data_IF_206715292938
#
_entry.id   IF_206715292938
#
_cell.length_a   1.000
_cell.length_b   1.000
_cell.length_c   1.000
_cell.angle_alpha   90.00
_cell.angle_beta   90.00
_cell.angle_gamma   90.00
#
_symmetry.space_group_name_H-M   'P 1'
#
loop_
_entity.id
_entity.type
_entity.pdbx_description
1 polymer ?
#
# COMPACT_ATOMS: atom_id res chain seq x y z
N UNK A 1 -45.24 -3.16 -1.13
CA UNK A 1 -44.12 -2.46 0.45
C UNK A 1 -43.22 -3.69 0.40
N UNK A 2 -41.40 -3.18 0.24
CA UNK A 2 -40.77 -4.09 0.07
C UNK A 2 -40.13 -4.20 1.50
N UNK A 3 -40.38 -5.58 1.94
CA UNK A 3 -39.85 -5.57 3.48
C UNK A 3 -38.29 -5.19 3.83
N UNK A 4 -37.81 -4.34 4.82
CA UNK A 4 -36.90 -3.49 4.97
C UNK A 4 -35.98 -4.69 5.83
N UNK A 5 -35.07 -5.07 5.22
CA UNK A 5 -34.20 -6.13 5.81
C UNK A 5 -33.30 -5.55 6.70
N UNK A 6 -32.93 -5.95 7.92
CA UNK A 6 -32.05 -5.59 8.86
C UNK A 6 -30.59 -6.10 9.06
N UNK A 7 -29.44 -5.89 9.60
CA UNK A 7 -28.22 -6.34 9.53
C UNK A 7 -28.15 -7.29 11.08
N UNK A 8 -28.02 -8.06 10.80
CA UNK A 8 -28.01 -9.09 12.27
C UNK A 8 -27.00 -8.84 13.12
N UNK A 9 -26.78 -8.49 14.27
CA UNK A 9 -25.74 -8.69 15.50
C UNK A 9 -24.78 -9.63 15.39
N UNK A 10 -23.59 -9.12 14.80
CA UNK A 10 -22.73 -10.27 14.82
C UNK A 10 -22.55 -10.13 16.06
N UNK A 11 -21.97 -11.76 16.43
CA UNK A 11 -21.30 -12.10 17.61
C UNK A 11 -19.48 -12.33 17.25
N UNK A 12 -19.17 -12.11 15.93
CA UNK A 12 -18.18 -12.80 15.84
C UNK A 12 -17.37 -11.87 14.55
N UNK A 13 -16.30 -11.59 14.14
CA UNK A 13 -15.78 -11.04 12.90
C UNK A 13 -15.70 -11.63 12.00
N UNK A 14 -15.63 -13.34 12.03
CA UNK A 14 -15.82 -14.27 11.06
C UNK A 14 -17.36 -14.51 10.42
N UNK A 15 -18.46 -14.34 11.44
CA UNK A 15 -19.79 -14.24 11.33
C UNK A 15 -20.06 -13.14 9.87
N UNK A 16 -19.59 -12.07 10.42
CA UNK A 16 -19.67 -10.54 9.78
C UNK A 16 -19.03 -11.26 8.07
N UNK A 17 -18.06 -11.75 8.00
CA UNK A 17 -17.14 -11.85 6.79
C UNK A 17 -18.32 -12.76 6.27
N UNK A 18 -18.30 -14.09 6.79
CA UNK A 18 -19.54 -14.85 5.95
C UNK A 18 -21.31 -14.43 5.24
N UNK A 19 -21.47 -13.09 6.12
CA UNK A 19 -22.55 -12.47 5.58
C UNK A 19 -22.48 -11.26 4.96
N UNK A 20 -20.99 -10.82 4.35
CA UNK A 20 -21.12 -9.95 3.73
C UNK A 20 -20.48 -10.37 2.13
N UNK A 21 -19.62 -12.05 2.63
CA UNK A 21 -19.53 -12.80 1.17
C UNK A 21 -20.92 -13.23 0.41
N UNK A 22 -22.12 -13.18 1.29
CA UNK A 22 -23.27 -13.45 0.98
C UNK A 22 -24.49 -12.21 0.47
N UNK A 23 -24.21 -11.35 1.48
CA UNK A 23 -24.90 -9.66 0.85
C UNK A 23 -24.42 -8.86 0.80
N UNK A 24 -25.04 -7.63 -0.74
CA UNK A 24 -24.61 -6.85 -0.85
C UNK A 24 -25.24 -5.63 0.41
N UNK A 25 -23.98 -4.66 0.23
CA UNK A 25 -24.87 -3.77 1.21
C UNK A 25 -25.47 -2.87 0.82
N UNK A 26 -25.74 -3.00 -0.38
CA UNK A 26 -26.98 -1.79 -1.06
C UNK A 26 -28.01 -2.33 -0.76
N UNK A 27 -28.36 -3.88 -0.25
CA UNK A 27 -29.64 -4.18 0.16
C UNK A 27 -30.09 -3.88 1.69
N UNK A 28 -28.84 -3.05 2.61
CA UNK A 28 -29.43 -2.23 3.81
C UNK A 28 -29.67 -1.03 4.01
N UNK A 29 -30.12 0.24 3.04
CA UNK A 29 -29.89 1.12 2.97
C UNK A 29 -30.41 2.02 4.20
N UNK A 30 -31.27 1.34 4.34
CA UNK A 30 -32.23 2.47 5.96
C UNK A 30 -30.86 1.98 7.71
N UNK A 31 -30.23 0.81 7.01
CA UNK A 31 -29.10 0.57 8.22
C UNK A 31 -28.08 1.68 8.77
N UNK A 32 -27.34 2.00 7.56
CA UNK A 32 -26.65 3.29 7.38
C UNK A 32 -26.57 4.38 7.61
N UNK A 33 -26.08 5.32 8.30
CA UNK A 33 -25.97 6.34 8.91
C UNK A 33 -25.78 7.54 7.67
N UNK A 34 -26.69 8.49 6.96
CA UNK A 34 -26.57 9.23 6.09
C UNK A 34 -25.19 10.15 6.29
N UNK A 35 -23.80 10.05 6.35
CA UNK A 35 -23.06 10.95 6.58
C UNK A 35 -23.52 12.75 6.22
N UNK A 36 -23.74 12.65 7.25
CA UNK A 36 -24.19 14.73 7.41
C UNK A 36 -23.35 15.76 6.87
N UNK A 37 -21.78 15.02 7.27
CA UNK A 37 -20.90 15.51 6.84
C UNK A 37 -19.68 14.89 5.70
N UNK A 38 -19.42 15.66 4.30
CA UNK A 38 -18.49 15.11 3.59
C UNK A 38 -17.30 14.52 5.15
N UNK A 39 -16.64 13.28 4.65
CA UNK A 39 -15.49 12.82 5.42
C UNK A 39 -14.39 13.92 5.45
N UNK A 40 -14.01 14.70 6.18
CA UNK A 40 -13.05 15.50 5.69
C UNK A 40 -11.47 14.64 6.47
N UNK A 41 -11.11 14.70 5.19
CA UNK A 41 -9.92 13.86 5.62
C UNK A 41 -8.58 14.82 6.20
N UNK A 42 -7.94 14.71 7.40
CA UNK A 42 -6.95 15.78 8.05
C UNK A 42 -6.04 16.34 7.49
N UNK A 43 -6.03 17.33 7.31
CA UNK A 43 -5.68 18.17 6.25
C UNK A 43 -4.16 18.12 6.26
N UNK A 44 -3.80 17.86 7.55
CA UNK A 44 -2.27 17.94 7.92
C UNK A 44 -1.69 16.49 7.63
N UNK A 45 -2.38 15.93 7.79
CA UNK A 45 -2.75 14.26 7.04
C UNK A 45 -2.25 13.77 6.10
N UNK A 46 -2.87 14.72 5.37
CA UNK A 46 -3.04 15.03 3.88
C UNK A 46 -1.31 15.26 3.79
N UNK A 47 -1.03 16.41 4.08
CA UNK A 47 0.14 17.49 3.61
C UNK A 47 1.24 16.24 3.87
N UNK A 48 1.35 15.76 5.43
CA UNK A 48 2.69 14.75 5.83
C UNK A 48 2.75 13.78 4.50
N UNK A 49 1.78 13.01 4.20
CA UNK A 49 1.32 12.46 3.03
C UNK A 49 2.16 13.26 2.10
N UNK A 50 1.43 14.06 1.48
CA UNK A 50 2.01 14.91 0.03
C UNK A 50 3.49 15.21 0.39
N UNK A 51 4.03 15.66 1.05
CA UNK A 51 5.33 15.67 1.93
C UNK A 51 6.57 14.72 1.30
N UNK A 52 5.79 13.31 2.56
CA UNK A 52 6.44 12.03 2.55
C UNK A 52 7.12 11.63 0.55
N UNK A 53 5.79 12.15 0.10
CA UNK A 53 5.29 11.53 -1.58
C UNK A 53 6.18 12.77 -2.05
N UNK A 54 6.76 14.03 -1.69
CA UNK A 54 7.25 15.05 -2.65
C UNK A 54 8.89 15.02 -2.25
N UNK A 55 9.68 14.03 -1.46
CA UNK A 55 10.71 13.52 -1.76
C UNK A 55 10.59 13.11 -2.91
N UNK A 56 11.37 13.82 -4.12
CA UNK A 56 10.83 13.48 -5.52
C UNK A 56 11.62 11.92 -5.53
N UNK A 57 10.83 11.34 -5.98
CA UNK A 57 11.42 9.91 -6.87
C UNK A 57 12.15 10.38 -7.90
N UNK A 58 13.56 10.03 -7.63
CA UNK A 58 14.36 9.49 -8.89
C UNK A 58 14.45 8.77 -9.92
N UNK A 59 14.41 9.15 -11.38
CA UNK A 59 14.21 8.27 -12.45
C UNK A 59 15.48 7.55 -12.10
N UNK A 60 15.31 6.38 -12.30
CA UNK A 60 16.85 5.18 -12.99
C UNK A 60 16.14 4.86 -14.11
N UNK A 61 17.39 4.53 -15.31
CA UNK A 61 17.14 3.79 -16.26
C UNK A 61 17.83 2.61 -15.83
N UNK A 62 17.27 1.42 -16.29
CA UNK A 62 17.77 -0.23 -15.85
C UNK A 62 17.25 -0.88 -17.25
N UNK A 63 18.72 -1.57 -17.63
CA UNK A 63 18.44 -2.15 -18.66
C UNK A 63 18.21 -4.10 -17.98
N UNK A 64 17.18 -4.75 -18.24
CA UNK A 64 16.47 -5.62 -17.60
C UNK A 64 16.11 -6.87 -18.93
N UNK A 65 16.12 -8.22 -18.99
CA UNK A 65 15.82 -8.83 -19.61
C UNK A 65 14.42 -8.69 -20.05
N UNK A 66 13.85 -9.28 -21.34
CA UNK A 66 12.28 -8.98 -21.32
C UNK A 66 11.29 -9.86 -20.91
N UNK A 67 12.02 -11.21 -20.75
CA UNK A 67 11.19 -12.58 -19.92
C UNK A 67 11.09 -11.90 -18.56
N UNK A 68 11.69 -10.91 -17.96
CA UNK A 68 11.76 -10.53 -16.50
C UNK A 68 10.70 -9.25 -16.59
N UNK A 69 10.58 -8.71 -17.56
CA UNK A 69 9.66 -7.51 -17.54
C UNK A 69 8.42 -7.95 -17.47
N UNK A 70 7.84 -9.14 -18.59
CA UNK A 70 7.17 -9.75 -18.83
C UNK A 70 6.45 -10.82 -17.24
N UNK A 71 7.58 -11.18 -16.48
CA UNK A 71 6.80 -12.23 -15.37
C UNK A 71 6.82 -11.11 -14.52
N UNK A 72 7.42 -10.26 -14.25
CA UNK A 72 6.82 -8.57 -13.36
C UNK A 72 5.57 -8.11 -13.18
N UNK A 73 5.13 -7.88 -14.50
CA UNK A 73 4.03 -7.68 -15.18
C UNK A 73 2.71 -8.65 -14.72
N UNK A 74 3.16 -9.71 -15.10
CA UNK A 74 1.77 -10.88 -14.63
C UNK A 74 1.67 -10.71 -13.88
N UNK A 75 2.75 -10.96 -12.67
CA UNK A 75 3.08 -10.86 -10.87
C UNK A 75 1.78 -9.85 -10.83
N UNK A 76 2.41 -8.50 -10.72
CA UNK A 76 2.14 -7.12 -10.75
C UNK A 76 0.46 -7.28 -10.61
N UNK A 77 -0.33 -7.56 -12.35
CA UNK A 77 -1.81 -7.62 -12.32
C UNK A 77 -2.24 -8.73 -10.90
N UNK A 78 -1.60 -10.05 -11.25
CA UNK A 78 -2.83 -11.34 -10.13
C UNK A 78 -2.33 -10.29 -8.87
N UNK A 79 -1.79 -9.56 -8.16
CA UNK A 79 -1.29 -8.84 -6.47
C UNK A 79 -2.39 -7.31 -6.84
N UNK A 80 -2.94 -6.84 -7.96
CA UNK A 80 -3.82 -5.36 -7.98
C UNK A 80 -2.47 -4.69 -7.84
N UNK A 81 -1.51 -4.98 -8.51
CA UNK A 81 -0.56 -3.70 -8.18
C UNK A 81 -0.16 -3.36 -10.01
N UNK A 82 0.32 -2.14 -9.85
CA UNK A 82 1.45 -1.44 -11.10
C UNK A 82 2.78 -2.48 -11.07
N UNK A 83 3.55 -2.93 -12.18
CA UNK A 83 4.47 -3.12 -12.18
C UNK A 83 5.57 -2.30 -11.71
N UNK A 84 5.75 -1.26 -11.79
CA UNK A 84 6.77 -0.45 -11.37
C UNK A 84 6.54 -0.26 -9.53
N UNK A 85 5.55 -0.44 -9.27
CA UNK A 85 5.65 -0.47 -7.77
C UNK A 85 5.74 -1.81 -7.56
N UNK A 86 4.95 -2.83 -8.02
CA UNK A 86 6.28 -4.18 -7.97
C UNK A 86 7.87 -4.07 -7.23
N UNK A 87 8.43 -3.72 -8.39
CA UNK A 87 9.88 -3.64 -9.01
C UNK A 87 10.26 -2.52 -8.08
N UNK A 88 10.04 -1.81 -7.05
CA UNK A 88 10.11 -0.73 -6.34
C UNK A 88 9.93 -1.49 -4.60
N UNK A 89 9.18 -2.15 -4.74
CA UNK A 89 9.28 -2.93 -3.28
C UNK A 89 10.22 -4.23 -3.31
N UNK A 90 10.05 -4.70 -4.47
CA UNK A 90 11.32 -5.95 -4.67
C UNK A 90 12.99 -4.74 -4.63
N UNK A 91 12.91 -4.11 -5.37
CA UNK A 91 14.20 -3.42 -5.19
C UNK A 91 14.91 -3.16 -3.21
N UNK A 92 13.80 -2.36 -2.84
CA UNK A 92 13.69 -2.29 -1.32
C UNK A 92 13.84 -3.65 -0.59
N UNK A 93 13.55 -4.57 -0.83
CA UNK A 93 13.41 -5.79 -0.18
C UNK A 93 14.96 -6.54 -0.10
N UNK A 94 15.40 -5.92 -1.49
CA UNK A 94 16.88 -6.77 -1.99
C UNK A 94 17.62 -5.76 -1.16
N UNK A 95 17.58 -5.06 -1.04
CA UNK A 95 18.58 -3.57 0.00
C UNK A 95 18.34 -4.26 1.53
N UNK A 96 17.33 -4.12 1.98
CA UNK A 96 17.08 -4.55 3.66
C UNK A 96 17.69 -5.85 3.55
N UNK A 97 17.38 -6.92 2.85
CA UNK A 97 18.23 -8.54 2.59
C UNK A 97 19.76 -8.36 2.96
N UNK A 98 20.01 -7.41 2.00
CA UNK A 98 21.75 -7.40 1.82
C UNK A 98 22.22 -6.21 2.93
N UNK A 99 21.41 -5.43 3.58
CA UNK A 99 21.88 -4.99 4.92
C UNK A 99 21.75 -5.76 6.49
N UNK A 100 20.97 -6.98 6.33
CA UNK A 100 20.61 -7.64 7.06
C UNK A 100 21.71 -8.94 7.12
N UNK A 101 22.36 -9.49 6.12
CA UNK A 101 22.81 -10.20 5.57
C UNK A 101 24.49 -9.41 5.97
N UNK A 102 24.65 -8.51 5.59
CA UNK A 102 26.09 -7.89 5.62
C UNK A 102 26.08 -6.39 6.57
N UNK A 103 26.02 -6.23 7.63
CA UNK A 103 26.13 -5.33 8.91
C UNK A 103 26.96 -4.43 8.44
N UNK A 104 28.40 -5.04 8.22
CA UNK A 104 29.08 -4.08 7.45
C UNK A 104 29.15 -3.20 6.24
N UNK A 105 28.26 -3.24 5.75
CA UNK A 105 27.50 -2.27 4.41
C UNK A 105 26.79 -1.08 5.36
N UNK A 106 26.18 -1.38 6.32
CA UNK A 106 25.52 -0.56 7.28
C UNK A 106 26.62 0.36 7.60
N UNK A 107 27.76 0.24 8.23
CA UNK A 107 28.62 0.82 8.90
C UNK A 107 29.67 1.97 7.90
N UNK A 108 29.43 1.24 6.32
CA UNK A 108 30.10 2.52 4.62
C UNK A 108 29.63 3.25 5.04
N UNK A 109 27.89 2.74 4.65
CA UNK A 109 26.95 3.95 4.41
C UNK A 109 26.62 5.51 5.26
N UNK A 110 26.89 4.68 7.07
CA UNK A 110 26.87 5.78 7.44
C UNK A 110 28.12 6.27 7.64
N UNK A 111 29.44 5.96 7.40
CA UNK A 111 30.72 6.66 7.29
C UNK A 111 30.74 7.62 5.81
N UNK A 112 30.48 6.86 4.84
CA UNK A 112 29.79 7.62 3.48
C UNK A 112 28.93 9.08 3.71
N UNK A 113 27.80 8.91 4.56
CA UNK A 113 26.75 10.27 4.43
C UNK A 113 27.31 11.01 5.64
N UNK A 114 28.35 10.52 6.63
CA UNK A 114 28.64 11.28 7.05
C UNK A 114 30.10 12.09 6.80
N UNK A 115 30.99 11.82 5.46
CA UNK A 115 31.38 12.85 4.34
C UNK A 115 30.61 13.73 3.94
N UNK A 116 29.66 13.05 3.44
CA UNK A 116 29.22 14.29 2.40
C UNK A 116 28.32 15.52 3.00
N UNK A 117 28.19 14.89 4.42
CA UNK A 117 27.67 16.18 5.42
C UNK A 117 28.69 17.12 6.40
N UNK A 118 29.88 16.83 5.86
CA UNK A 118 31.00 17.33 6.23
C UNK A 118 31.83 18.18 4.70
N UNK A 119 31.07 18.24 3.65
CA UNK A 119 31.76 18.59 2.38
C UNK A 119 31.03 19.70 2.08
#
# INVERSE_FOLDING_TARGET
MKKRKKIPKFRSEKEADEFWSKHSPLDYPDEFKALKKPFEFDIDFLKKMAKEHKEKKKVVTLRMEESQILLAKIIANRLGDYYQSLIRTWVREGILRELEDHPEIEKDIRKKQLRLLRA
#
